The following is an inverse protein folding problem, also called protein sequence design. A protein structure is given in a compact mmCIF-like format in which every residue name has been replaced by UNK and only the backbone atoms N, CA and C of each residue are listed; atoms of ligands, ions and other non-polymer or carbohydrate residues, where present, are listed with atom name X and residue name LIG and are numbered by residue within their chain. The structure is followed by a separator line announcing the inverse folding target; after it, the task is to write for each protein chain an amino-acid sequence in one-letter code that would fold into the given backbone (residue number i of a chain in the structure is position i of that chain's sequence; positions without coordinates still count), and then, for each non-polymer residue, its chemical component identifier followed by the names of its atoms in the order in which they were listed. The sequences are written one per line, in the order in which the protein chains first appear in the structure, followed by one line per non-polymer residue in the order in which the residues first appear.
data_IF_370524262730
#
_entry.id   IF_370524262730
#
_cell.length_a   1.000
_cell.length_b   1.000
_cell.length_c   1.000
_cell.angle_alpha   90.00
_cell.angle_beta   90.00
_cell.angle_gamma   90.00
#
_symmetry.space_group_name_H-M   'P 1'
#
loop_
_entity.id
_entity.type
_entity.pdbx_description
1 polymer ?
#
# COMPACT_ATOMS: atom_id res chain seq x y z
N UNK A 1 -7.66 -3.07 -19.09
CA UNK A 1 -7.66 -3.52 -17.77
C UNK A 1 -7.29 -5.04 -17.56
N UNK A 2 -6.30 -5.72 -17.59
CA UNK A 2 -6.13 -7.34 -17.98
C UNK A 2 -5.55 -7.08 -15.77
N UNK A 3 -6.75 -7.59 -14.99
CA UNK A 3 -5.99 -7.84 -14.03
C UNK A 3 -5.15 -8.95 -13.49
N UNK A 4 -4.31 -8.78 -13.20
CA UNK A 4 -2.90 -10.07 -12.80
C UNK A 4 -3.89 -10.50 -11.82
N UNK A 5 -3.63 -12.05 -12.07
CA UNK A 5 -4.19 -12.96 -11.38
C UNK A 5 -3.57 -13.56 -10.13
N UNK A 6 -2.12 -13.15 -9.87
CA UNK A 6 -1.28 -12.77 -8.75
C UNK A 6 -1.95 -11.49 -7.98
N UNK A 7 -2.61 -11.00 -8.08
CA UNK A 7 -3.21 -9.51 -7.40
C UNK A 7 -4.52 -9.65 -7.05
N UNK A 8 -5.07 -10.86 -7.44
CA UNK A 8 -6.33 -11.69 -6.62
C UNK A 8 -6.36 -11.47 -5.18
N UNK A 9 -7.22 -10.41 -4.46
CA UNK A 9 -6.58 -10.42 -2.88
C UNK A 9 -6.80 -11.46 -2.88
N UNK A 10 -6.00 -11.38 -1.23
CA UNK A 10 -5.85 -13.13 -0.48
C UNK A 10 -7.18 -12.89 0.19
N UNK A 11 -7.84 -12.87 0.08
CA UNK A 11 -9.39 -12.99 0.82
C UNK A 11 -10.43 -13.66 0.26
N UNK A 12 -11.41 -14.16 1.00
CA UNK A 12 -12.38 -14.84 0.55
C UNK A 12 -13.50 -14.84 -1.04
N UNK A 13 -12.69 -13.58 -1.51
CA UNK A 13 -13.94 -13.08 -2.52
C UNK A 13 -12.86 -12.94 -3.70
N UNK A 14 -11.91 -13.54 -3.86
CA UNK A 14 -10.61 -12.67 -5.07
C UNK A 14 -10.75 -11.05 -5.37
N UNK A 15 -11.39 -10.11 -4.90
CA UNK A 15 -11.69 -9.20 -4.89
C UNK A 15 -11.27 -8.21 -3.71
N UNK A 16 -10.69 -6.64 -4.26
CA UNK A 16 -9.74 -5.91 -3.44
C UNK A 16 -10.83 -5.25 -2.73
N UNK A 17 -9.95 -5.04 -1.20
CA UNK A 17 -11.02 -4.26 -0.47
C UNK A 17 -11.47 -3.19 -1.02
N UNK A 18 -10.85 -2.79 -1.93
CA UNK A 18 -11.57 -1.20 -2.54
C UNK A 18 -12.97 -1.85 -3.04
N UNK A 19 -12.70 -3.30 -3.78
CA UNK A 19 -14.22 -3.28 -4.56
C UNK A 19 -15.07 -3.86 -3.74
N UNK A 20 -14.81 -4.71 -2.45
CA UNK A 20 -15.87 -4.98 -1.88
C UNK A 20 -16.76 -3.72 -0.81
N UNK A 21 -15.86 -2.77 -0.85
CA UNK A 21 -16.57 -1.29 0.06
C UNK A 21 -17.13 -0.75 -1.30
N UNK A 22 -16.46 -0.68 -2.79
CA UNK A 22 -17.18 0.54 -3.67
C UNK A 22 -18.65 0.60 -3.69
N UNK A 23 -19.68 -0.74 -2.71
CA UNK A 23 -20.81 0.13 -2.95
C UNK A 23 -21.55 0.84 -0.91
N UNK A 24 -20.64 1.25 -0.86
CA UNK A 24 -20.70 2.26 0.20
C UNK A 24 -19.65 3.26 -0.15
N UNK A 25 -19.77 3.84 -1.29
CA UNK A 25 -18.67 4.83 -1.87
C UNK A 25 -17.43 4.61 -1.25
N UNK A 26 -16.63 3.79 -1.23
CA UNK A 26 -15.36 3.80 -0.37
C UNK A 26 -14.17 3.75 -1.97
N UNK A 27 -13.03 4.49 -2.68
CA UNK A 27 -12.34 4.61 -3.18
C UNK A 27 -11.14 4.82 -2.63
N UNK A 28 -10.24 4.73 -3.42
CA UNK A 28 -8.57 4.56 -2.93
C UNK A 28 -8.38 5.98 -3.01
N UNK A 29 -9.02 7.36 -3.19
CA UNK A 29 -9.19 8.45 -2.80
C UNK A 29 -10.14 8.59 -1.58
N UNK A 30 -10.39 7.73 -0.84
CA UNK A 30 -11.38 8.35 0.37
C UNK A 30 -10.59 8.43 1.87
N UNK A 31 -10.43 9.48 2.42
CA UNK A 31 -9.87 10.14 3.23
C UNK A 31 -9.59 9.14 4.43
N UNK A 32 -8.76 8.58 5.16
CA UNK A 32 -8.66 7.95 5.98
C UNK A 32 -9.44 7.98 7.23
N UNK A 33 -9.89 9.43 7.81
CA UNK A 33 -11.05 9.84 8.36
C UNK A 33 -12.61 9.46 8.18
N UNK A 34 -12.84 9.43 6.69
CA UNK A 34 -13.66 9.30 5.78
C UNK A 34 -14.07 7.75 5.97
N UNK A 35 -12.89 7.25 6.16
CA UNK A 35 -12.74 5.39 6.07
C UNK A 35 -12.93 4.92 7.68
N UNK A 36 -13.22 5.77 8.64
CA UNK A 36 -13.58 4.66 9.64
C UNK A 36 -15.21 4.79 10.06
N UNK A 37 -15.32 5.93 9.43
CA UNK A 37 -17.26 6.43 9.51
C UNK A 37 -17.64 4.91 8.30
N UNK A 38 -16.86 4.65 7.77
CA UNK A 38 -17.76 3.77 6.71
C UNK A 38 -18.64 2.54 7.01
N UNK A 39 -18.21 1.88 8.36
CA UNK A 39 -18.65 1.47 9.18
C UNK A 39 -20.36 1.27 9.61
N UNK A 40 -20.52 2.60 9.60
CA UNK A 40 -22.20 3.06 9.36
C UNK A 40 -22.78 3.44 8.49
N UNK A 41 -22.08 3.54 7.22
CA UNK A 41 -22.36 3.15 5.97
C UNK A 41 -22.97 1.74 5.49
N UNK A 42 -22.03 0.79 5.70
CA UNK A 42 -22.13 -0.56 5.62
C UNK A 42 -23.24 -1.13 6.60
N UNK A 43 -23.56 -0.66 7.63
CA UNK A 43 -24.86 -0.64 8.62
C UNK A 43 -26.11 -0.16 7.78
N UNK A 44 -25.96 1.08 7.88
CA UNK A 44 -27.37 1.89 7.17
C UNK A 44 -27.67 0.91 6.28
N UNK A 45 -26.80 0.81 5.37
CA UNK A 45 -27.63 0.15 3.72
C UNK A 45 -27.49 -1.55 3.77
N UNK A 46 -27.37 -1.68 5.23
CA UNK A 46 -27.37 -3.21 5.33
C UNK A 46 -26.20 -4.45 4.35
N UNK A 47 -25.31 -3.93 4.56
CA UNK A 47 -24.39 -4.51 3.71
C UNK A 47 -22.87 -4.69 4.45
N UNK A 48 -23.29 -4.27 5.84
CA UNK A 48 -22.34 -5.64 7.04
C UNK A 48 -21.87 -6.57 7.05
N UNK A 49 -21.29 -7.07 5.96
CA UNK A 49 -20.93 -8.90 5.97
C UNK A 49 -19.79 -8.94 6.39
N UNK A 50 -19.05 -10.30 6.96
CA UNK A 50 -18.01 -10.73 7.50
C UNK A 50 -17.15 -10.24 5.96
N UNK A 51 -17.21 -10.62 5.04
CA UNK A 51 -16.14 -10.32 4.49
C UNK A 51 -16.31 -8.77 4.11
N UNK A 52 -17.65 -7.76 3.73
CA UNK A 52 -17.14 -6.40 3.98
C UNK A 52 -16.20 -5.71 5.15
N UNK A 53 -16.87 -6.64 6.38
CA UNK A 53 -16.30 -5.82 7.72
C UNK A 53 -14.86 -6.51 7.72
N UNK A 54 -14.43 -7.44 6.97
CA UNK A 54 -12.52 -8.09 7.12
C UNK A 54 -11.90 -6.67 5.98
N UNK A 55 -12.44 -6.28 4.86
CA UNK A 55 -12.33 -5.69 3.98
C UNK A 55 -12.49 -3.89 4.46
N UNK A 56 -12.94 -3.74 5.41
CA UNK A 56 -13.06 -2.49 6.39
C UNK A 56 -12.03 -2.51 7.49
N UNK A 57 -11.61 -3.34 8.12
CA UNK A 57 -11.03 -3.89 9.22
C UNK A 57 -9.38 -3.81 8.62
N UNK A 58 -8.65 -3.72 7.15
CA UNK A 58 -7.82 -3.70 6.31
C UNK A 58 -7.84 -1.99 5.90
N UNK A 59 -8.64 -1.85 5.15
CA UNK A 59 -8.71 -0.27 5.00
C UNK A 59 -8.72 0.16 5.78
N UNK A 60 -9.42 0.12 7.23
CA UNK A 60 -9.42 1.40 8.18
C UNK A 60 -7.74 1.51 8.89
N UNK A 61 -6.61 0.54 9.22
CA UNK A 61 -5.63 1.01 9.08
C UNK A 61 -4.71 1.61 8.06
N UNK A 62 -4.22 2.55 8.67
CA UNK A 62 -3.00 3.11 7.80
C UNK A 62 -2.00 2.36 7.53
N UNK A 63 -1.88 1.24 8.36
CA UNK A 63 -0.42 0.34 7.58
C UNK A 63 -1.04 -0.55 6.84
N UNK A 64 -1.85 -0.83 7.18
CA UNK A 64 -2.62 -2.19 6.44
C UNK A 64 -3.11 -1.82 4.37
N UNK A 65 -3.82 -0.73 4.78
CA UNK A 65 -4.62 -0.16 3.85
C UNK A 65 -3.08 0.57 3.15
N UNK A 66 -1.86 0.98 3.20
CA UNK A 66 -0.51 1.41 2.48
C UNK A 66 -0.03 -0.26 1.91
N UNK A 67 -0.38 -1.29 2.09
CA UNK A 67 -0.03 -2.47 1.53
C UNK A 67 -0.73 -2.60 0.41
N UNK A 68 -2.29 -2.75 1.07
CA UNK A 68 -3.19 -2.88 -0.49
C UNK A 68 -3.14 -1.52 -1.06
N UNK A 69 -3.21 -0.86 -0.62
CA UNK A 69 -2.35 0.89 -2.34
C UNK A 69 -1.60 0.43 -2.47
N UNK A 70 -0.01 -0.44 -2.47
CA UNK A 70 0.86 -0.64 -3.34
C UNK A 70 0.15 -1.68 -4.48
N UNK A 71 -0.38 -2.67 -3.61
CA UNK A 71 -0.98 -3.65 -4.55
C UNK A 71 -1.80 -3.55 -5.79
N UNK A 72 -2.11 -2.09 -5.60
CA UNK A 72 -2.93 -1.35 -6.62
C UNK A 72 -2.03 -0.77 -7.90
N UNK A 73 -0.80 -0.51 -7.59
CA UNK A 73 0.32 -0.11 -8.83
C UNK A 73 0.96 -1.36 -9.32
N UNK A 74 0.40 -0.98 -10.16
CA UNK A 74 0.80 -1.85 -11.85
C UNK A 74 2.26 -1.22 -12.44
N UNK A 75 3.17 -1.68 -12.05
CA UNK A 75 4.70 -1.15 -12.44
C UNK A 75 4.95 -1.72 -13.71
N UNK A 76 4.90 -1.93 -14.83
CA UNK A 76 5.90 -2.36 -15.87
C UNK A 76 7.33 -2.11 -15.73
N UNK A 77 8.10 -3.40 -14.95
CA UNK A 77 9.12 -3.33 -14.31
C UNK A 77 10.14 -3.29 -15.82
N UNK A 78 9.76 -4.20 -16.54
CA UNK A 78 10.30 -3.97 -17.83
C UNK A 78 10.97 -2.73 -18.56
N UNK A 79 9.33 -1.96 -18.52
CA UNK A 79 9.66 -0.51 -18.82
C UNK A 79 10.22 0.23 -18.08
N UNK A 80 10.11 0.79 -16.61
CA UNK A 80 10.68 1.44 -16.02
C UNK A 80 12.09 1.08 -14.99
N UNK A 81 12.37 0.05 -14.93
CA UNK A 81 13.70 -0.63 -14.50
C UNK A 81 14.91 0.12 -15.19
N UNK A 82 15.05 0.30 -16.90
CA UNK A 82 16.35 1.17 -17.13
C UNK A 82 16.18 2.42 -16.79
N UNK A 83 15.49 3.01 -16.62
CA UNK A 83 15.15 4.39 -16.20
C UNK A 83 15.53 4.17 -14.92
N UNK A 84 14.66 3.44 -13.77
CA UNK A 84 15.13 3.80 -12.74
C UNK A 84 16.61 3.63 -12.18
N UNK A 85 17.29 2.60 -13.07
CA UNK A 85 18.80 2.19 -12.76
C UNK A 85 19.76 3.94 -13.36
N UNK A 86 19.52 4.01 -14.50
CA UNK A 86 20.32 5.44 -15.00
C UNK A 86 19.77 6.38 -13.29
N UNK A 87 18.72 6.75 -13.10
CA UNK A 87 18.79 7.61 -12.30
C UNK A 87 19.47 7.16 -10.96
N UNK A 88 19.19 5.84 -10.64
CA UNK A 88 20.04 5.81 -9.18
C UNK A 88 21.61 5.96 -9.69
N UNK A 89 22.02 5.75 -10.69
CA UNK A 89 23.43 5.70 -11.00
C UNK A 89 24.00 7.14 -11.25
N UNK A 90 22.94 8.04 -11.59
CA UNK A 90 23.21 9.43 -11.89
C UNK A 90 23.78 9.80 -10.11
N UNK A 91 22.16 9.49 -9.47
CA UNK A 91 22.34 10.12 -7.87
C UNK A 91 23.78 9.77 -7.42
N UNK A 92 23.73 8.15 -7.39
CA UNK A 92 25.47 7.72 -7.05
C UNK A 92 26.48 8.46 -7.01
N UNK A 93 26.54 8.75 -8.52
CA UNK A 93 27.99 9.40 -9.45
C UNK A 93 27.84 10.81 -8.11
N UNK A 94 26.82 11.59 -8.59
CA UNK A 94 26.74 13.37 -7.85
C UNK A 94 26.80 13.01 -6.12
N UNK A 95 26.67 11.80 -5.45
CA UNK A 95 27.26 12.04 -4.01
C UNK A 95 28.85 12.53 -3.86
N UNK A 96 29.15 13.10 -2.94
CA UNK A 96 30.61 13.15 -2.82
C UNK A 96 30.91 11.94 -2.09
N UNK A 97 32.12 11.59 -2.07
CA UNK A 97 32.83 10.93 -2.01
C UNK A 97 32.80 10.42 -0.01
N UNK A 98 31.78 9.81 0.58
CA UNK A 98 31.89 9.89 2.23
C UNK A 98 33.33 9.42 2.56
N UNK A 99 33.65 9.94 3.78
CA UNK A 99 34.76 9.68 4.12
C UNK A 99 34.87 7.79 4.43
N UNK A 100 35.79 7.58 4.12
CA UNK A 100 35.95 6.09 4.05
C UNK A 100 35.67 5.34 5.81
N UNK A 101 35.16 5.73 6.71
CA UNK A 101 34.70 5.08 8.11
C UNK A 101 34.09 3.71 7.53
N UNK A 102 35.67 2.57 7.71
CA UNK A 102 34.50 1.31 7.38
C UNK A 102 34.01 1.07 8.51
N UNK A 103 32.32 0.69 8.33
CA UNK A 103 31.55 0.29 8.98
C UNK A 103 30.81 -0.09 8.22
N UNK A 104 30.49 -1.66 8.04
CA UNK A 104 29.61 -2.72 6.78
C UNK A 104 28.56 -2.22 7.67
N UNK A 105 27.36 -1.31 7.05
CA UNK A 105 25.64 -0.95 7.82
C UNK A 105 25.21 -2.45 7.37
N UNK A 106 25.26 -3.00 8.47
CA UNK A 106 24.38 -4.27 8.82
C UNK A 106 23.14 -3.38 8.17
N UNK A 107 21.99 -4.28 7.90
CA UNK A 107 20.58 -4.14 7.36
C UNK A 107 19.50 -3.86 8.93
N UNK A 108 20.17 -3.59 9.72
CA UNK A 108 19.51 -3.76 11.26
C UNK A 108 18.59 -2.54 11.50
N UNK A 109 17.42 -3.32 11.88
CA UNK A 109 16.44 -2.22 12.76
C UNK A 109 16.05 -0.96 12.24
N UNK A 110 16.64 -0.35 11.46
CA UNK A 110 16.15 1.44 11.14
C UNK A 110 15.09 1.20 10.21
N UNK A 111 15.06 0.69 9.02
CA UNK A 111 13.64 0.53 8.59
C UNK A 111 12.28 0.15 8.98
N UNK A 112 12.55 -0.08 10.26
CA UNK A 112 11.35 -0.61 11.24
C UNK A 112 10.70 1.08 11.58
N UNK A 113 11.90 2.10 12.38
CA UNK A 113 11.89 3.05 12.67
C UNK A 113 11.33 4.41 11.71
N UNK A 114 11.83 4.01 10.55
CA UNK A 114 11.31 4.75 9.60
C UNK A 114 9.79 4.97 9.18
N UNK A 115 9.04 3.91 9.69
CA UNK A 115 7.87 4.23 9.31
C UNK A 115 6.96 4.02 10.93
N UNK A 116 7.17 5.64 11.72
CA UNK A 116 7.07 5.66 13.08
C UNK A 116 5.36 6.77 12.58
N UNK A 117 4.41 5.58 12.56
CA UNK A 117 2.76 6.71 12.04
C UNK A 117 2.87 6.82 14.26
N UNK A 118 2.95 7.86 14.65
CA UNK A 118 2.43 8.59 16.05
C UNK A 118 0.66 8.25 15.89
N UNK A 119 0.25 7.47 16.78
CA UNK A 119 -0.94 7.28 16.92
C UNK A 119 -1.87 8.28 17.97
#
# INVERSE_FOLDING_TARGET
MIKDPSANGTGPSNLSPYELLAPAGVTPWTSHKDMQDVSFELLARHLMTPVTQEAWDELRSVRRRLLVDLMLYDVDLTAELPVAVEDIDRALAAEPDPPRSGTAVRPDDTLIDLIRFDV
#
